data_IF_587637520020
#
_entry.id   IF_587637520020
#
_cell.length_a   1.000
_cell.length_b   1.000
_cell.length_c   1.000
_cell.angle_alpha   90.00
_cell.angle_beta   90.00
_cell.angle_gamma   90.00
#
_symmetry.space_group_name_H-M   'P 1'
#
loop_
_entity.id
_entity.type
_entity.pdbx_description
1 polymer ?
#
# COMPACT_ATOMS: atom_id res chain seq x y z
N UNK A 1 -20.30 9.00 19.97
CA UNK A 1 -19.98 8.99 18.51
C UNK A 1 -19.41 10.41 17.80
N UNK A 2 -17.65 9.88 17.75
CA UNK A 2 -16.84 10.65 17.52
C UNK A 2 -17.13 10.64 15.73
N UNK A 3 -17.40 12.28 15.38
CA UNK A 3 -18.14 12.56 14.01
C UNK A 3 -16.85 12.43 13.56
N UNK A 4 -16.73 11.75 12.77
CA UNK A 4 -15.40 11.43 11.47
C UNK A 4 -15.20 13.07 11.36
N UNK A 5 -13.99 13.21 11.19
CA UNK A 5 -13.39 14.68 10.40
C UNK A 5 -13.52 14.20 8.89
N UNK A 6 -14.36 15.09 7.95
CA UNK A 6 -14.75 14.81 7.06
C UNK A 6 -13.47 15.44 6.53
N UNK A 7 -12.76 14.85 5.51
CA UNK A 7 -11.88 15.04 4.66
C UNK A 7 -12.55 15.60 3.20
N UNK A 8 -11.87 16.25 2.42
CA UNK A 8 -13.07 16.45 1.04
C UNK A 8 -11.88 15.53 0.30
N UNK A 9 -11.48 14.93 -0.02
CA UNK A 9 -10.71 14.02 -0.51
C UNK A 9 -10.39 12.84 -0.59
N UNK A 10 -10.32 11.59 -1.13
CA UNK A 10 -9.79 10.53 -0.35
C UNK A 10 -8.16 10.70 -0.45
N UNK A 11 -7.55 10.28 0.35
CA UNK A 11 -6.23 9.84 0.21
C UNK A 11 -5.63 8.69 -0.15
N UNK A 12 -6.40 7.77 -0.83
CA UNK A 12 -5.77 6.54 -2.09
C UNK A 12 -6.42 6.79 -3.51
N UNK A 13 -7.35 7.88 -3.60
CA UNK A 13 -7.27 8.07 -4.90
C UNK A 13 -7.82 8.78 -5.27
N UNK A 14 -7.87 10.07 -4.38
CA UNK A 14 -8.13 11.73 -4.75
C UNK A 14 -9.51 12.05 -5.01
N UNK A 15 -10.74 10.70 -4.88
CA UNK A 15 -12.21 11.02 -5.21
C UNK A 15 -12.79 11.92 -4.04
N UNK A 16 -13.49 12.82 -4.20
CA UNK A 16 -14.16 13.80 -3.32
C UNK A 16 -15.09 12.96 -2.23
N UNK A 17 -15.25 13.22 -0.90
CA UNK A 17 -16.27 13.26 0.35
C UNK A 17 -15.15 11.85 1.11
N UNK A 18 -14.36 12.34 1.38
CA UNK A 18 -13.36 11.27 2.36
C UNK A 18 -14.29 11.50 4.02
N UNK A 19 -13.92 9.99 4.22
CA UNK A 19 -13.95 9.34 5.20
C UNK A 19 -12.98 9.21 6.20
N UNK A 20 -12.72 9.36 7.21
CA UNK A 20 -11.79 9.16 8.43
C UNK A 20 -11.82 8.02 8.51
N UNK A 21 -10.61 7.41 8.26
CA UNK A 21 -10.70 5.52 8.78
C UNK A 21 -9.93 5.33 9.84
N UNK A 22 -10.09 5.16 11.41
CA UNK A 22 -9.57 5.34 12.50
C UNK A 22 -8.46 4.00 12.22
N UNK A 23 -8.85 3.07 11.91
CA UNK A 23 -8.08 1.38 11.79
C UNK A 23 -6.61 1.76 10.85
N UNK A 24 -6.38 2.66 9.83
CA UNK A 24 -6.22 2.23 9.00
C UNK A 24 -5.24 4.28 9.29
N UNK A 25 -5.85 5.15 9.52
CA UNK A 25 -4.89 6.23 10.01
C UNK A 25 -5.13 7.56 8.71
N UNK A 26 -6.01 7.23 7.88
CA UNK A 26 -6.28 7.71 6.71
C UNK A 26 -7.82 8.38 6.18
N UNK A 27 -7.80 9.19 5.32
CA UNK A 27 -9.47 9.34 4.63
C UNK A 27 -9.62 8.36 3.65
N UNK A 28 -10.62 7.97 3.12
CA UNK A 28 -10.96 7.13 2.14
C UNK A 28 -11.98 7.30 1.88
N UNK A 29 -12.78 7.22 0.68
CA UNK A 29 -13.79 6.88 0.21
C UNK A 29 -14.52 5.75 0.44
N UNK A 30 -15.92 5.16 0.52
CA UNK A 30 -16.38 4.12 0.87
C UNK A 30 -15.58 2.83 0.09
N UNK A 31 -15.45 3.06 -1.57
CA UNK A 31 -14.66 2.06 -2.10
C UNK A 31 -13.42 1.63 -1.58
N UNK A 32 -12.75 2.81 -1.49
CA UNK A 32 -11.24 2.32 -0.61
C UNK A 32 -11.15 1.53 0.63
N UNK A 33 -11.98 2.36 1.16
CA UNK A 33 -12.74 1.46 2.70
C UNK A 33 -12.48 0.05 2.72
N UNK A 34 -13.90 -0.26 1.67
CA UNK A 34 -13.94 -1.11 1.33
C UNK A 34 -13.25 -2.33 1.01
N UNK A 35 -12.41 -1.92 -0.26
CA UNK A 35 -11.00 -2.46 -0.65
C UNK A 35 -10.11 -2.95 0.56
N UNK A 36 -9.88 -2.12 1.12
CA UNK A 36 -8.64 -2.22 2.34
C UNK A 36 -9.53 -2.99 3.66
N UNK A 37 -10.61 -3.62 3.70
CA UNK A 37 -11.52 -3.87 4.65
C UNK A 37 -11.49 -5.28 4.08
N UNK A 38 -12.10 -5.92 3.03
CA UNK A 38 -12.04 -7.54 2.34
C UNK A 38 -10.66 -8.00 2.48
N UNK A 39 -9.83 -7.04 2.47
CA UNK A 39 -8.26 -7.77 2.69
C UNK A 39 -7.98 -8.81 3.91
N UNK A 40 -8.07 -10.26 3.75
CA UNK A 40 -7.98 -10.95 4.88
C UNK A 40 -7.10 -10.20 5.76
N UNK A 41 -7.07 -10.41 7.06
CA UNK A 41 -6.29 -9.71 7.85
C UNK A 41 -4.58 -10.48 7.35
N UNK A 42 -3.47 -9.64 7.12
CA UNK A 42 -2.59 -9.66 6.31
C UNK A 42 -1.72 -10.73 7.60
N UNK A 43 -1.08 -11.92 6.96
CA UNK A 43 -0.02 -12.37 7.64
C UNK A 43 0.64 -11.70 8.32
N UNK A 44 1.05 -11.47 10.06
CA UNK A 44 1.81 -10.65 10.16
C UNK A 44 3.45 -10.83 9.64
N UNK A 45 3.96 -10.38 8.82
CA UNK A 45 5.41 -10.22 8.08
C UNK A 45 6.67 -9.84 9.20
N UNK A 46 7.27 -11.35 9.30
CA UNK A 46 8.31 -11.67 9.66
C UNK A 46 9.61 -11.22 9.79
N UNK A 47 10.08 -9.88 10.37
CA UNK A 47 10.66 -8.87 9.99
C UNK A 47 12.53 -9.77 9.62
N UNK A 48 11.95 -11.10 10.38
CA UNK A 48 13.54 -11.98 10.33
C UNK A 48 13.28 -12.55 8.96
N UNK A 49 12.54 -12.74 8.33
CA UNK A 49 12.27 -13.38 6.88
C UNK A 49 11.98 -12.74 5.60
N UNK A 50 11.98 -11.28 5.91
CA UNK A 50 12.54 -10.20 4.91
C UNK A 50 14.06 -10.41 4.69
N UNK A 51 14.51 -9.64 6.58
CA UNK A 51 15.78 -9.58 6.27
C UNK A 51 16.79 -10.85 5.95
N UNK A 52 16.27 -11.90 6.13
CA UNK A 52 16.79 -13.13 5.44
C UNK A 52 16.85 -13.03 3.66
N UNK A 53 15.44 -13.04 3.23
CA UNK A 53 15.19 -12.88 1.81
C UNK A 53 16.14 -11.62 1.28
N UNK A 54 16.60 -10.51 1.74
CA UNK A 54 16.86 -9.44 1.52
C UNK A 54 18.90 -9.13 1.23
N UNK A 55 19.07 -10.12 2.56
CA UNK A 55 20.40 -10.88 2.64
C UNK A 55 20.85 -11.87 1.44
N UNK A 56 19.95 -12.60 1.04
CA UNK A 56 20.42 -13.53 -0.34
C UNK A 56 19.99 -13.05 -1.63
N UNK A 57 19.11 -11.46 -1.46
CA UNK A 57 19.06 -11.37 -2.42
C UNK A 57 20.37 -10.20 -2.97
N UNK A 58 21.08 -9.46 -2.04
CA UNK A 58 22.48 -8.88 -2.31
C UNK A 58 23.23 -9.73 -2.33
N UNK A 59 23.56 -11.06 -1.52
CA UNK A 59 24.19 -11.71 -1.57
C UNK A 59 24.21 -12.64 -3.11
N UNK A 60 23.17 -12.43 -3.73
CA UNK A 60 23.22 -13.02 -4.90
C UNK A 60 23.33 -11.82 -5.94
N UNK A 61 22.96 -10.68 -5.95
CA UNK A 61 23.48 -9.22 -6.38
C UNK A 61 24.90 -9.31 -6.75
N UNK A 62 25.41 -9.50 -5.52
CA UNK A 62 27.19 -9.39 -5.80
C UNK A 62 27.70 -10.27 -6.17
N UNK A 63 27.00 -11.82 -6.35
CA UNK A 63 27.75 -12.70 -6.68
C UNK A 63 28.10 -12.72 -8.38
N UNK A 64 26.71 -12.40 -9.24
CA UNK A 64 26.47 -12.06 -10.33
C UNK A 64 26.24 -10.54 -10.99
N UNK A 65 26.57 -9.51 -10.45
CA UNK A 65 26.96 -8.56 -10.80
C UNK A 65 25.39 -8.01 -11.24
N UNK A 66 23.95 -8.40 -11.22
CA UNK A 66 22.93 -8.18 -11.93
C UNK A 66 22.55 -7.02 -10.67
N UNK A 67 21.94 -6.15 -11.44
CA UNK A 67 21.82 -4.89 -10.63
C UNK A 67 20.25 -5.12 -9.74
N UNK A 68 19.70 -4.79 -8.41
CA UNK A 68 18.81 -4.94 -8.10
C UNK A 68 17.86 -3.92 -8.36
N UNK A 69 16.38 -4.86 -8.63
CA UNK A 69 15.72 -3.57 -9.00
C UNK A 69 15.02 -2.65 -8.13
N UNK A 70 15.40 -1.64 -8.81
CA UNK A 70 14.79 -0.36 -7.46
C UNK A 70 13.13 -0.51 -6.81
N UNK A 71 12.70 -0.87 -5.78
CA UNK A 71 11.71 -0.56 -5.06
C UNK A 71 10.74 0.39 -5.33
N UNK A 72 11.89 1.34 -5.57
CA UNK A 72 10.69 3.37 -5.65
C UNK A 72 10.11 2.98 -7.17
N UNK A 73 10.94 2.15 -8.07
CA UNK A 73 10.34 2.41 -9.14
C UNK A 73 8.93 2.34 -9.28
N UNK A 74 8.04 3.36 -9.57
CA UNK A 74 6.26 3.70 -9.72
C UNK A 74 6.62 2.46 -10.79
N UNK A 75 5.58 1.33 -10.32
CA UNK A 75 4.96 0.50 -10.80
C UNK A 75 3.47 0.91 -11.76
N UNK A 76 3.12 0.68 -12.74
CA UNK A 76 2.05 1.12 -13.60
C UNK A 76 0.64 0.54 -12.69
N UNK A 77 0.76 0.24 -11.64
CA UNK A 77 -0.66 -0.43 -11.11
C UNK A 77 -1.34 0.31 -10.81
N UNK A 78 -2.70 -0.23 -11.63
CA UNK A 78 -3.97 0.75 -11.24
C UNK A 78 -4.44 0.13 -10.42
N UNK A 79 -5.22 0.85 -9.57
CA UNK A 79 -6.16 0.20 -8.21
C UNK A 79 -6.96 -0.90 -8.95
N UNK A 80 -7.27 -1.93 -8.90
CA UNK A 80 -8.16 -2.82 -9.26
C UNK A 80 -9.93 -2.23 -8.87
N UNK A 81 -9.68 -1.92 -7.98
CA UNK A 81 -11.03 -1.38 -7.43
C UNK A 81 -11.39 -0.31 -7.70
N UNK A 82 -10.87 1.00 -7.90
CA UNK A 82 -11.15 2.25 -8.65
C UNK A 82 -10.37 2.67 -10.59
N UNK A 83 -9.64 1.99 -10.53
CA UNK A 83 -8.96 2.17 -11.95
C UNK A 83 -8.27 3.18 -11.81
N UNK A 84 -7.85 4.00 -10.96
CA UNK A 84 -7.16 5.00 -10.91
C UNK A 84 -5.09 4.38 -10.71
N UNK A 85 -4.78 5.67 -11.87
CA UNK A 85 -3.49 5.21 -11.73
C UNK A 85 -2.63 5.74 -10.40
N UNK A 86 -1.57 5.57 -9.88
CA UNK A 86 -0.57 6.58 -9.28
C UNK A 86 0.36 6.87 -10.43
N UNK A 87 0.00 8.85 -10.23
CA UNK A 87 1.10 9.36 -10.89
C UNK A 87 1.92 9.47 -10.19
#
# INVERSE_FOLDING_TARGET
MVSGRRCDECEACGAPYGIWVVSLGMALCGSCERAGSDHPARDPVLVGDVLAGMTEAVTRAARTGRAVPDARSPSPATCDACRAGAD
#
